data_IF_486749804821
#
_entry.id   IF_486749804821
#
_cell.length_a   1.000
_cell.length_b   1.000
_cell.length_c   1.000
_cell.angle_alpha   90.00
_cell.angle_beta   90.00
_cell.angle_gamma   90.00
#
_symmetry.space_group_name_H-M   'P 1'
#
loop_
_entity.id
_entity.type
_entity.pdbx_description
1 polymer ?
#
# COMPACT_ATOMS: atom_id res chain seq x y z
N UNK A 1 11.49 -12.77 -13.75
CA UNK A 1 11.55 -12.00 -12.29
C UNK A 1 11.55 -10.62 -12.08
N UNK A 2 10.36 -10.25 -11.79
CA UNK A 2 9.69 -9.07 -11.68
C UNK A 2 10.10 -8.51 -10.50
N UNK A 3 11.56 -7.07 -10.93
CA UNK A 3 12.29 -6.51 -10.71
C UNK A 3 11.47 -5.68 -9.34
N UNK A 4 11.90 -6.31 -7.56
CA UNK A 4 11.65 -5.48 -6.71
C UNK A 4 11.11 -4.00 -6.58
N UNK A 5 10.37 -2.96 -6.27
CA UNK A 5 10.29 -1.84 -6.26
C UNK A 5 11.22 -1.36 -5.07
N UNK A 6 11.87 -0.46 -5.79
CA UNK A 6 12.97 0.03 -4.55
C UNK A 6 12.67 1.26 -3.53
N UNK A 7 12.08 1.43 -2.41
CA UNK A 7 11.65 2.09 -1.53
C UNK A 7 12.87 2.98 -1.11
N UNK A 8 13.87 2.75 -1.11
CA UNK A 8 15.05 4.14 -0.71
C UNK A 8 15.28 5.26 -1.50
N UNK A 9 14.51 5.28 -2.79
CA UNK A 9 13.77 6.17 -3.96
C UNK A 9 12.45 6.86 -3.83
N UNK A 10 12.66 7.93 -3.00
CA UNK A 10 11.97 9.10 -2.36
C UNK A 10 10.67 9.31 -3.76
N UNK A 11 10.72 8.89 -4.76
CA UNK A 11 10.02 8.89 -6.02
C UNK A 11 8.67 8.24 -6.04
N UNK A 12 9.34 6.95 -5.18
CA UNK A 12 8.51 5.38 -4.99
C UNK A 12 7.50 5.80 -3.92
N UNK A 13 7.40 7.00 -3.15
CA UNK A 13 6.59 7.61 -1.98
C UNK A 13 5.63 8.54 -2.96
N UNK A 14 4.51 8.74 -2.27
CA UNK A 14 3.88 9.59 -2.61
C UNK A 14 4.33 10.66 -1.27
N UNK A 15 4.41 9.83 -0.02
CA UNK A 15 4.37 10.80 1.41
C UNK A 15 5.79 9.82 2.28
N UNK A 16 6.70 10.78 2.10
CA UNK A 16 7.50 10.20 3.20
C UNK A 16 8.10 11.60 4.08
N UNK A 17 7.30 11.36 5.07
CA UNK A 17 7.43 12.50 5.99
C UNK A 17 8.89 12.83 6.65
N UNK A 18 8.76 13.77 7.02
CA UNK A 18 9.98 14.30 8.38
C UNK A 18 9.11 13.78 9.45
N UNK A 19 10.08 13.39 10.37
CA UNK A 19 9.56 13.00 11.96
C UNK A 19 9.43 13.67 12.49
N UNK A 20 8.64 14.29 13.18
CA UNK A 20 7.70 15.86 13.97
C UNK A 20 7.03 14.96 14.76
N UNK A 21 6.55 13.90 15.35
CA UNK A 21 5.33 12.77 15.61
C UNK A 21 5.65 11.64 15.99
N UNK A 22 5.23 10.95 17.54
CA UNK A 22 5.59 10.04 18.14
C UNK A 22 5.05 8.72 17.63
N UNK A 23 4.27 8.78 16.81
CA UNK A 23 3.42 7.58 16.56
C UNK A 23 3.66 7.88 14.85
N UNK A 24 3.40 7.05 13.85
CA UNK A 24 3.24 6.34 12.71
C UNK A 24 2.17 6.26 12.09
N UNK A 25 1.82 6.71 10.98
CA UNK A 25 0.79 5.62 9.75
C UNK A 25 1.29 5.41 9.28
N UNK A 26 1.30 4.17 8.65
CA UNK A 26 1.30 3.37 7.36
C UNK A 26 0.02 3.33 6.22
N UNK A 27 -0.09 4.12 5.36
CA UNK A 27 -1.30 4.06 4.46
C UNK A 27 -1.11 3.42 3.75
N UNK A 28 -1.91 2.30 3.05
CA UNK A 28 -2.47 1.97 1.53
C UNK A 28 -3.52 2.37 0.89
N UNK A 29 -3.24 2.92 0.08
CA UNK A 29 -4.42 3.49 -0.90
C UNK A 29 -5.56 2.56 -1.45
N UNK A 30 -6.53 2.72 -1.73
CA UNK A 30 -7.38 2.27 -2.42
C UNK A 30 -7.02 1.75 -4.04
N UNK A 31 -7.80 0.93 -4.57
CA UNK A 31 -7.55 0.95 -6.20
C UNK A 31 -7.80 2.40 -6.78
N UNK A 32 -7.00 2.86 -7.55
CA UNK A 32 -6.54 3.81 -8.44
C UNK A 32 -6.76 3.65 -9.74
N UNK A 33 -6.16 2.47 -10.06
CA UNK A 33 -6.34 1.69 -11.44
C UNK A 33 -7.16 1.10 -11.73
N UNK A 34 -8.02 1.85 -12.48
CA UNK A 34 -9.83 1.82 -12.33
C UNK A 34 -10.60 1.64 -13.74
N UNK A 35 -10.44 2.91 -14.46
CA UNK A 35 -11.08 2.82 -16.15
C UNK A 35 -10.26 2.26 -17.16
N UNK A 36 -9.48 2.77 -17.15
CA UNK A 36 -7.79 2.15 -17.69
C UNK A 36 -7.92 0.60 -17.98
N UNK A 37 -7.71 0.10 -16.84
CA UNK A 37 -7.77 -1.41 -16.79
C UNK A 37 -8.70 -2.16 -17.56
N UNK A 38 -9.62 -1.25 -17.80
CA UNK A 38 -10.35 -2.18 -18.97
C UNK A 38 -9.93 -2.22 -20.40
N UNK A 39 -9.74 -1.20 -20.55
CA UNK A 39 -9.06 -1.19 -21.89
C UNK A 39 -8.46 -2.26 -22.60
N UNK A 40 -8.20 -2.57 -23.87
CA UNK A 40 -8.09 -3.31 -24.51
C UNK A 40 -6.83 -3.73 -24.40
N UNK A 41 -5.96 -4.51 -24.03
CA UNK A 41 -4.32 -4.98 -23.61
C UNK A 41 -3.96 -4.24 -22.47
N UNK A 42 -4.93 -3.74 -21.57
CA UNK A 42 -4.25 -3.14 -20.89
C UNK A 42 -3.72 -4.03 -19.40
N UNK A 43 -2.67 -4.02 -18.35
CA UNK A 43 -1.93 -4.67 -17.73
C UNK A 43 -2.94 -5.54 -16.83
N UNK A 44 -2.51 -6.39 -16.07
CA UNK A 44 -3.11 -7.17 -14.60
C UNK A 44 -2.90 -5.66 -13.71
N UNK A 45 -1.59 -5.36 -13.66
CA UNK A 45 -1.07 -4.42 -12.61
C UNK A 45 -0.62 -3.14 -13.20
N UNK A 46 -0.85 -1.69 -12.55
CA UNK A 46 -0.32 -0.41 -12.68
C UNK A 46 0.97 -0.51 -12.81
N UNK A 47 1.77 0.00 -13.39
CA UNK A 47 3.15 0.53 -13.52
C UNK A 47 2.72 1.43 -12.18
N UNK A 48 4.14 2.13 -11.72
CA UNK A 48 4.23 2.60 -10.75
C UNK A 48 4.04 4.43 -11.81
N UNK A 49 4.27 4.52 -12.82
CA UNK A 49 4.07 5.60 -13.47
C UNK A 49 3.04 6.02 -13.97
N UNK A 50 1.89 5.13 -13.92
CA UNK A 50 0.56 5.09 -14.35
C UNK A 50 0.09 6.21 -14.11
N UNK A 51 -0.61 7.22 -15.18
CA UNK A 51 -1.15 8.66 -15.07
C UNK A 51 -2.43 8.44 -13.97
N UNK A 52 -3.39 7.57 -14.25
CA UNK A 52 -4.69 7.33 -13.66
C UNK A 52 -5.08 7.13 -12.11
N UNK A 53 -3.58 5.86 -12.03
CA UNK A 53 -3.42 5.72 -10.31
C UNK A 53 -2.83 7.01 -9.62
N UNK A 54 -1.48 7.79 -10.26
CA UNK A 54 -1.23 8.72 -9.58
C UNK A 54 -2.24 9.66 -9.49
N UNK A 55 -2.92 10.30 -10.22
CA UNK A 55 -3.95 11.07 -9.77
C UNK A 55 -4.83 11.15 -8.81
N UNK A 56 -5.18 9.82 -8.89
CA UNK A 56 -6.28 9.17 -7.71
C UNK A 56 -5.57 9.23 -6.60
N UNK A 57 -4.46 8.92 -6.35
CA UNK A 57 -3.72 8.38 -5.07
C UNK A 57 -3.42 9.99 -4.58
N UNK A 58 -3.58 11.33 -5.51
CA UNK A 58 -3.65 12.61 -5.16
C UNK A 58 -5.02 12.97 -4.24
N UNK A 59 -6.08 12.22 -5.39
CA UNK A 59 -7.45 12.55 -4.74
C UNK A 59 -7.95 12.03 -3.32
N UNK A 60 -7.23 10.63 -3.09
CA UNK A 60 -7.40 9.75 -2.09
C UNK A 60 -6.55 10.68 -1.02
N UNK A 61 -5.38 11.14 -1.35
CA UNK A 61 -4.53 11.31 0.01
C UNK A 61 -5.01 13.02 0.56
N UNK A 62 -5.89 13.61 -0.63
CA UNK A 62 -6.86 14.93 0.00
C UNK A 62 -7.76 14.56 0.62
N UNK A 63 -8.64 13.51 0.20
CA UNK A 63 -9.78 13.21 0.70
C UNK A 63 -9.56 12.70 2.43
N UNK A 64 -9.15 11.47 2.42
CA UNK A 64 -9.07 10.59 3.36
C UNK A 64 -7.24 11.23 4.15
N UNK A 65 -5.96 10.30 3.48
CA UNK A 65 -5.26 10.42 4.20
C UNK A 65 -4.70 11.34 5.20
N UNK A 66 -4.74 12.57 4.94
CA UNK A 66 -4.66 13.81 5.28
C UNK A 66 -5.10 13.73 6.67
N UNK A 67 -6.59 13.22 7.19
CA UNK A 67 -7.14 13.01 8.69
C UNK A 67 -5.64 12.59 9.55
N UNK A 68 -4.64 11.58 8.94
CA UNK A 68 -3.52 11.18 10.23
C UNK A 68 -2.55 12.11 10.15
N UNK A 69 -2.07 12.92 9.43
CA UNK A 69 -0.79 14.75 9.99
C UNK A 69 -0.88 14.83 10.36
N UNK A 70 -2.16 15.21 11.12
CA UNK A 70 -2.38 16.12 12.57
C UNK A 70 -1.65 15.46 13.67
N UNK A 71 -1.76 13.95 13.46
CA UNK A 71 -1.00 13.39 14.90
C UNK A 71 -0.51 12.55 14.90
N UNK A 72 0.45 12.43 13.50
CA UNK A 72 0.95 10.96 13.44
C UNK A 72 1.84 11.74 11.68
N UNK A 73 3.03 10.80 12.12
CA UNK A 73 3.58 10.66 10.69
C UNK A 73 3.19 10.15 9.38
N UNK A 74 2.82 10.33 8.57
CA UNK A 74 1.96 10.00 7.79
C UNK A 74 3.05 9.45 6.47
N UNK A 75 3.38 8.23 6.31
CA UNK A 75 4.03 6.96 5.24
C UNK A 75 3.09 6.64 4.20
N UNK A 76 3.44 6.88 2.78
CA UNK A 76 2.11 6.40 1.82
C UNK A 76 3.16 6.19 0.68
N UNK A 77 3.56 4.93 0.60
CA UNK A 77 4.13 4.08 -0.64
C UNK A 77 3.23 4.08 -2.13
N UNK A 78 3.98 4.31 -2.88
CA UNK A 78 3.29 3.90 -4.49
C UNK A 78 3.51 2.62 -4.57
N UNK A 79 2.27 1.65 -4.93
CA UNK A 79 2.63 0.71 -5.04
C UNK A 79 1.64 -0.07 -6.40
N UNK A 80 2.65 -1.26 -7.07
CA UNK A 80 1.92 -1.46 -8.61
C UNK A 80 0.62 -2.26 -8.18
N UNK A 81 -0.52 -1.74 -7.85
CA UNK A 81 -1.78 -2.39 -7.53
C UNK A 81 -2.38 -3.16 -8.56
N UNK A 82 -3.20 -4.08 -8.44
CA UNK A 82 -4.11 -4.65 -9.44
C UNK A 82 -5.02 -3.89 -9.77
N UNK A 83 -4.93 -3.54 -10.87
CA UNK A 83 -6.16 -2.96 -11.73
C UNK A 83 -7.54 -3.23 -11.36
N UNK A 84 -8.78 -2.89 -11.68
CA UNK A 84 -10.08 -3.21 -11.12
C UNK A 84 -10.67 -4.27 -11.66
N UNK A 85 -10.54 -4.52 -12.95
CA UNK A 85 -10.90 -5.54 -14.19
C UNK A 85 -10.21 -6.57 -13.17
N UNK A 86 -9.08 -6.88 -13.27
CA UNK A 86 -7.36 -7.92 -12.74
C UNK A 86 -8.44 -8.41 -11.63
N UNK A 87 -8.58 -7.63 -10.55
CA UNK A 87 -8.99 -7.93 -9.69
C UNK A 87 -10.27 -8.64 -9.38
N UNK A 88 -11.46 -8.04 -10.24
CA UNK A 88 -12.72 -8.43 -10.27
C UNK A 88 -13.07 -9.62 -10.74
N UNK A 89 -11.95 -9.83 -11.67
CA UNK A 89 -11.78 -11.15 -12.45
C UNK A 89 -11.13 -12.70 -11.68
N UNK A 90 -10.67 -11.83 -11.06
CA UNK A 90 -10.00 -13.35 -9.83
C UNK A 90 -10.71 -13.90 -8.64
N UNK A 91 -11.16 -12.45 -8.05
CA UNK A 91 -12.00 -13.22 -7.09
C UNK A 91 -13.33 -13.78 -7.69
N UNK A 92 -13.79 -13.31 -8.69
CA UNK A 92 -14.88 -14.04 -9.21
C UNK A 92 -14.81 -15.87 -9.36
N UNK A 93 -13.66 -15.57 -10.06
CA UNK A 93 -12.60 -16.66 -10.38
C UNK A 93 -12.13 -17.96 -9.40
N UNK A 94 -11.72 -17.27 -8.02
CA UNK A 94 -11.66 -17.89 -7.20
C UNK A 94 -12.33 -18.26 -6.20
N UNK A 95 -13.03 -17.00 -6.05
CA UNK A 95 -13.80 -16.67 -4.25
C UNK A 95 -13.11 -16.36 -3.44
N UNK A 96 -11.60 -15.77 -3.46
CA UNK A 96 -10.98 -15.21 -2.77
C UNK A 96 -10.19 -13.63 -3.23
N UNK A 97 -10.80 -12.55 -2.66
CA UNK A 97 -9.99 -11.34 -3.02
C UNK A 97 -8.56 -11.64 -3.15
N UNK A 98 -7.76 -12.21 -1.93
CA UNK A 98 -6.16 -11.95 -1.81
C UNK A 98 -5.76 -12.00 -2.86
N UNK A 99 -6.08 -13.37 -3.63
CA UNK A 99 -5.50 -13.83 -4.95
C UNK A 99 -5.14 -12.66 -6.09
N UNK A 100 -5.67 -11.73 -5.81
CA UNK A 100 -5.68 -10.51 -6.49
C UNK A 100 -4.77 -9.40 -6.22
N UNK A 101 -4.13 -10.10 -4.91
CA UNK A 101 -3.61 -9.22 -4.29
C UNK A 101 -1.80 -9.67 -4.08
N UNK A 102 -2.19 -10.74 -4.18
CA UNK A 102 -1.00 -11.37 -4.12
C UNK A 102 -0.14 -11.50 -5.48
N UNK A 103 1.38 -11.28 -4.91
CA UNK A 103 2.39 -10.82 -6.61
C UNK A 103 2.89 -9.62 -6.51
N UNK A 104 2.82 -8.59 -7.14
CA UNK A 104 3.23 -7.43 -7.58
C UNK A 104 2.65 -6.44 -6.36
N UNK A 105 1.56 -6.48 -6.22
CA UNK A 105 0.66 -5.47 -4.67
C UNK A 105 1.39 -5.87 -3.78
N UNK A 106 1.61 -7.07 -2.96
CA UNK A 106 2.20 -7.39 -2.04
C UNK A 106 3.30 -7.59 -1.89
N UNK A 107 4.25 -8.01 -3.02
CA UNK A 107 5.63 -7.99 -2.98
C UNK A 107 6.27 -5.95 -2.76
N UNK A 108 5.44 -4.99 -2.96
CA UNK A 108 5.48 -3.83 -3.42
C UNK A 108 5.25 -3.37 -2.11
N UNK A 109 4.18 -3.59 -1.37
CA UNK A 109 3.77 -3.43 -0.39
C UNK A 109 4.96 -3.74 1.13
N UNK A 110 4.86 -4.57 1.30
CA UNK A 110 5.92 -5.88 1.85
C UNK A 110 7.49 -4.66 1.75
N UNK A 111 8.21 -4.96 0.77
CA UNK A 111 8.97 -4.22 0.45
C UNK A 111 9.22 -2.51 1.10
N UNK A 112 8.12 -1.93 0.74
CA UNK A 112 7.97 -0.89 1.58
C UNK A 112 7.83 -0.39 2.84
N UNK A 113 7.20 -2.01 3.71
CA UNK A 113 7.35 -2.23 5.04
C UNK A 113 8.87 -2.29 5.55
N UNK A 114 9.52 -3.19 4.78
CA UNK A 114 10.62 -3.44 4.78
C UNK A 114 11.78 -2.33 5.35
N UNK A 115 11.59 -1.68 4.05
CA UNK A 115 12.37 -0.14 4.22
C UNK A 115 11.77 0.71 5.37
N UNK A 116 10.87 0.66 5.73
CA UNK A 116 10.03 1.59 6.78
C UNK A 116 10.54 1.24 7.98
N UNK A 117 10.07 -0.28 8.57
CA UNK A 117 10.84 -0.71 10.05
C UNK A 117 12.22 -0.36 10.07
N UNK A 118 13.25 -0.58 8.73
CA UNK A 118 14.49 -0.74 9.36
C UNK A 118 14.92 0.92 9.01
N UNK A 119 14.79 1.84 7.85
CA UNK A 119 15.18 3.05 7.57
C UNK A 119 14.51 4.19 8.09
N UNK A 120 13.24 4.13 8.49
CA UNK A 120 12.76 5.34 9.41
C UNK A 120 11.38 5.24 10.46
N UNK A 121 10.81 4.03 10.67
CA UNK A 121 10.02 4.23 11.75
C UNK A 121 10.44 4.28 12.97
N UNK A 122 12.01 3.71 13.44
CA UNK A 122 12.96 3.75 14.54
C UNK A 122 12.14 3.43 15.74
N UNK A 123 11.72 2.81 15.70
CA UNK A 123 11.05 1.92 16.91
C UNK A 123 9.57 2.56 17.48
N UNK A 124 9.07 3.54 16.88
CA UNK A 124 8.13 4.40 17.05
C UNK A 124 6.74 3.20 16.98
N UNK A 125 5.64 3.27 17.69
CA UNK A 125 4.24 3.09 17.61
C UNK A 125 3.81 3.49 16.16
N UNK A 126 2.80 2.28 15.63
CA UNK A 126 2.22 2.63 14.11
C UNK A 126 0.64 2.19 13.69
N UNK A 127 0.21 3.34 13.10
CA UNK A 127 -1.30 2.58 12.78
C UNK A 127 -0.76 2.20 11.49
N UNK A 128 -1.49 0.91 10.86
CA UNK A 128 -1.75 0.54 9.68
C UNK A 128 -3.08 0.47 9.23
N UNK A 129 -3.21 1.49 8.57
CA UNK A 129 -4.21 2.50 7.78
C UNK A 129 -4.75 1.90 6.13
N UNK A 130 -5.88 1.97 5.76
CA UNK A 130 -5.80 1.67 4.13
C UNK A 130 -7.25 1.59 3.96
N UNK A 131 -7.80 1.91 2.82
CA UNK A 131 -9.22 2.19 2.13
C UNK A 131 -9.02 0.85 0.93
N UNK A 132 -10.04 0.65 0.56
CA UNK A 132 -10.45 -0.76 -0.52
C UNK A 132 -9.49 -1.92 -0.61
N UNK A 133 -9.22 -1.66 -1.80
CA UNK A 133 -7.79 -2.51 -1.94
C UNK A 133 -6.84 -2.49 -0.83
N UNK A 134 -6.39 -1.39 -0.07
CA UNK A 134 -5.53 -1.38 0.86
C UNK A 134 -6.90 -2.10 2.07
N UNK A 135 -7.08 -1.60 2.29
CA UNK A 135 -7.90 -2.84 3.35
C UNK A 135 -7.66 -4.05 3.48
N UNK A 136 -7.91 -4.58 1.95
CA UNK A 136 -7.80 -6.25 1.92
C UNK A 136 -6.04 -6.21 2.16
N UNK A 137 -5.47 -5.50 1.13
CA UNK A 137 -3.72 -5.79 1.83
C UNK A 137 -3.55 -5.69 3.54
N UNK A 138 -4.17 -5.11 3.72
CA UNK A 138 -3.52 -4.81 5.39
C UNK A 138 -4.45 -5.99 6.04
N UNK A 139 -5.49 -6.50 6.06
CA UNK A 139 -5.47 -8.22 6.33
C UNK A 139 -4.90 -9.09 5.92
N UNK A 140 -4.30 -9.02 4.92
CA UNK A 140 -3.23 -10.58 3.97
C UNK A 140 -2.22 -9.92 4.73
N UNK A 141 -1.62 -8.58 5.13
CA UNK A 141 -0.56 -8.37 5.88
C UNK A 141 -0.56 -9.00 7.19
N UNK A 142 -1.46 -8.95 7.91
CA UNK A 142 -1.83 -9.42 9.34
C UNK A 142 -1.62 -10.64 9.35
N UNK A 143 -2.31 -11.46 8.38
CA UNK A 143 -1.93 -12.93 8.58
C UNK A 143 -0.89 -13.44 7.80
N UNK A 144 0.19 -12.46 7.45
CA UNK A 144 1.13 -13.32 6.69
C UNK A 144 2.54 -12.49 7.36
N UNK A 145 2.62 -11.36 6.46
CA UNK A 145 3.50 -10.13 7.23
C UNK A 145 4.45 -10.17 8.32
N UNK A 146 2.94 -9.84 9.15
CA UNK A 146 2.74 -9.29 10.80
C UNK A 146 3.02 -10.56 11.53
N UNK A 147 2.95 -11.72 10.84
CA UNK A 147 2.91 -13.19 11.66
C UNK A 147 4.43 -13.64 11.70
N UNK A 148 4.92 -13.49 10.54
CA UNK A 148 6.58 -13.68 10.88
C UNK A 148 7.59 -12.53 10.82
N UNK A 149 6.84 -11.23 11.56
CA UNK A 149 7.41 -10.05 12.02
C UNK A 149 6.92 -10.00 13.69
N UNK A 150 6.55 -10.36 14.44
CA UNK A 150 5.96 -10.17 15.65
C UNK A 150 6.30 -8.88 16.36
N UNK A 151 7.93 -8.88 16.20
CA UNK A 151 8.48 -7.68 16.37
C UNK A 151 7.93 -6.34 15.95
N UNK A 152 7.22 -6.37 14.54
CA UNK A 152 6.63 -5.12 14.49
C UNK A 152 5.15 -4.85 14.59
N UNK A 153 4.99 -5.63 14.61
CA UNK A 153 3.15 -6.34 15.20
C UNK A 153 2.87 -5.86 16.73
N UNK A 154 3.89 -5.77 17.24
CA UNK A 154 4.00 -5.33 19.00
C UNK A 154 3.78 -4.10 18.88
N UNK A 155 3.85 -3.10 17.94
CA UNK A 155 4.56 -1.85 18.02
C UNK A 155 2.92 -1.09 17.48
N UNK A 156 2.38 -2.38 16.70
CA UNK A 156 0.91 -2.03 16.27
C UNK A 156 -0.52 -1.58 16.67
N UNK A 157 -0.89 0.05 17.05
CA UNK A 157 -1.63 0.26 18.11
C UNK A 157 -2.80 0.19 17.39
N UNK A 158 -3.47 0.36 16.14
CA UNK A 158 -4.37 0.29 14.98
C UNK A 158 -4.24 -0.46 13.66
N UNK A 159 -5.38 -0.85 13.45
CA UNK A 159 -5.50 -1.50 11.88
C UNK A 159 -6.83 -0.75 11.89
#
# INVERSE_FOLDING_TARGET
MNKKTDYSLKANWYKLPEITKDVDTFYIYATEYIMTSFDEGAPDYATLDNEEMLAGVEVEYKGQATTFEASTNLFLPYYRQSGLKYAGEISKKTGNIDEGLLGMPYDDITAALDYYFENCNGGRPFILAGHSQGSAMALLLLRTYFKDHPEYYARMVAV
#
